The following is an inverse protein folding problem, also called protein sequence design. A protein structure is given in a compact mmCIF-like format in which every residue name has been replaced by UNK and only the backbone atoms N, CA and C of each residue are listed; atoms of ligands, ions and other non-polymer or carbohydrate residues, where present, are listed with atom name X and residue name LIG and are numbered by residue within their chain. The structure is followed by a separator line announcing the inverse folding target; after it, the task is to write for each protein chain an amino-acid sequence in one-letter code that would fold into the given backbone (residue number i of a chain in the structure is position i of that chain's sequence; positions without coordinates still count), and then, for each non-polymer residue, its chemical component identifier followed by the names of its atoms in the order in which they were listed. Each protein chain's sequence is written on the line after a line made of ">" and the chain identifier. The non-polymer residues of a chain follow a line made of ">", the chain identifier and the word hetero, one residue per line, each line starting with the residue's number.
data_IF_156762035921
#
_entry.id   IF_156762035921
#
_cell.length_a   1.000
_cell.length_b   1.000
_cell.length_c   1.000
_cell.angle_alpha   90.00
_cell.angle_beta   90.00
_cell.angle_gamma   90.00
#
_symmetry.space_group_name_H-M   'P 1'
#
loop_
_entity.id
_entity.type
_entity.pdbx_description
1 polymer ?
#
# COMPACT_ATOMS: atom_id res chain seq x y z
N UNK A 1 -16.45 -13.00 -32.97
CA UNK A 1 -17.01 -11.56 -32.45
C UNK A 1 -16.06 -10.88 -31.48
N UNK A 2 -15.58 -10.21 -32.11
CA UNK A 2 -14.35 -9.35 -31.39
C UNK A 2 -15.38 -8.07 -31.04
N UNK A 3 -15.51 -8.06 -29.62
CA UNK A 3 -16.03 -6.29 -29.19
C UNK A 3 -14.77 -5.82 -28.56
N UNK A 4 -13.64 -4.89 -29.46
CA UNK A 4 -12.89 -3.91 -28.94
C UNK A 4 -13.40 -2.65 -28.76
N UNK A 5 -13.87 -1.98 -27.19
CA UNK A 5 -14.39 -0.76 -27.30
C UNK A 5 -13.07 0.25 -26.45
N UNK A 6 -12.39 0.32 -27.27
CA UNK A 6 -11.42 1.61 -26.85
C UNK A 6 -12.79 3.06 -25.79
N UNK A 7 -12.33 2.81 -24.65
CA UNK A 7 -13.17 4.18 -23.97
C UNK A 7 -11.49 5.17 -23.98
N UNK A 8 -11.60 5.98 -24.69
CA UNK A 8 -11.02 7.13 -24.67
C UNK A 8 -11.67 7.86 -23.45
N UNK A 9 -10.69 7.61 -22.12
CA UNK A 9 -11.42 8.94 -20.97
C UNK A 9 -10.58 10.09 -21.19
N UNK A 10 -11.29 10.84 -21.85
CA UNK A 10 -10.42 12.55 -21.76
C UNK A 10 -10.93 13.07 -20.52
N UNK A 11 -9.92 14.30 -20.47
CA UNK A 11 -9.31 14.79 -19.34
C UNK A 11 -9.41 15.63 -18.98
N UNK A 12 -10.97 15.74 -17.72
CA UNK A 12 -11.86 17.34 -17.67
C UNK A 12 -10.73 17.42 -15.95
N UNK A 13 -9.55 18.01 -15.89
CA UNK A 13 -9.03 17.98 -14.58
C UNK A 13 -7.85 19.00 -14.39
N UNK A 14 -7.87 19.63 -15.79
CA UNK A 14 -6.89 20.81 -16.12
C UNK A 14 -7.04 22.16 -16.11
N UNK A 15 -8.43 22.22 -15.31
CA UNK A 15 -8.82 23.82 -14.87
C UNK A 15 -9.02 24.47 -14.07
N UNK A 16 -8.81 23.59 -12.29
CA UNK A 16 -9.16 24.11 -11.62
C UNK A 16 -7.99 24.51 -10.86
N UNK A 17 -6.61 24.29 -11.10
CA UNK A 17 -5.29 25.04 -9.86
C UNK A 17 -4.56 26.62 -10.71
N UNK A 18 -5.42 26.98 -11.63
CA UNK A 18 -4.69 28.81 -11.95
C UNK A 18 -5.27 29.62 -11.31
N UNK A 19 -6.16 29.61 -10.20
CA UNK A 19 -6.64 30.68 -9.55
C UNK A 19 -6.28 31.34 -8.31
N UNK A 20 -5.40 30.71 -7.36
CA UNK A 20 -5.22 30.89 -6.13
C UNK A 20 -3.98 31.14 -5.97
N UNK A 21 -3.58 32.49 -6.93
CA UNK A 21 -1.75 32.97 -6.17
C UNK A 21 -1.84 34.36 -6.96
N UNK A 22 -2.53 35.04 -5.90
CA UNK A 22 -2.54 36.11 -5.79
C UNK A 22 -3.15 37.48 -4.45
N UNK A 23 -2.92 37.21 -3.54
CA UNK A 23 -3.47 37.87 -2.59
C UNK A 23 -2.70 37.69 -1.28
N UNK A 24 -1.79 38.39 -1.13
CA UNK A 24 -1.20 38.43 0.08
C UNK A 24 0.47 39.13 0.11
N UNK A 25 0.08 40.38 -0.48
CA UNK A 25 0.94 41.21 -0.31
C UNK A 25 0.24 42.47 -0.15
N UNK A 26 0.34 43.25 1.74
CA UNK A 26 0.17 44.25 1.90
C UNK A 26 -0.39 44.24 3.44
N UNK A 27 0.44 44.18 4.32
CA UNK A 27 0.32 44.68 5.64
C UNK A 27 1.82 44.62 6.61
N UNK A 28 2.63 45.25 6.45
CA UNK A 28 3.36 45.94 7.39
C UNK A 28 3.21 47.35 7.25
N UNK A 29 3.40 47.71 8.70
CA UNK A 29 4.05 49.27 8.86
C UNK A 29 2.94 49.90 10.36
N UNK A 30 3.56 50.37 11.18
CA UNK A 30 3.42 50.69 12.81
C UNK A 30 2.73 49.89 14.03
N UNK A 31 3.31 49.95 14.85
CA UNK A 31 3.67 50.76 15.87
C UNK A 31 4.41 50.60 16.95
N UNK A 32 5.71 51.63 16.79
CA UNK A 32 6.15 51.96 17.66
C UNK A 32 5.99 52.76 18.70
N UNK A 33 5.13 52.41 20.15
CA UNK A 33 5.69 53.71 21.23
C UNK A 33 5.71 53.20 22.42
N UNK A 34 6.76 52.72 23.09
CA UNK A 34 6.85 53.48 24.31
C UNK A 34 6.09 52.82 25.72
N UNK A 35 6.68 52.76 26.67
CA UNK A 35 6.47 52.19 28.01
C UNK A 35 6.95 51.74 28.85
N UNK A 36 8.34 52.74 29.32
CA UNK A 36 8.88 51.81 30.96
C UNK A 36 7.81 52.09 31.72
N UNK A 37 7.31 50.74 32.62
CA UNK A 37 7.27 50.53 33.95
C UNK A 37 8.51 49.44 34.34
N UNK A 38 8.92 49.71 35.44
CA UNK A 38 9.24 49.41 36.33
C UNK A 38 8.44 48.80 37.57
N UNK A 39 8.44 47.38 37.40
CA UNK A 39 8.25 46.75 38.69
C UNK A 39 8.45 45.70 38.99
N UNK A 40 9.31 45.84 40.47
CA UNK A 40 9.62 44.97 41.18
C UNK A 40 9.01 44.02 41.47
N UNK A 41 9.53 42.55 41.06
CA UNK A 41 8.61 40.99 41.29
C UNK A 41 9.55 40.88 42.39
N UNK A 42 8.99 40.91 43.76
CA UNK A 42 9.40 39.99 44.82
C UNK A 42 9.59 38.80 44.48
N UNK A 43 10.57 37.85 44.44
CA UNK A 43 10.90 36.61 44.51
C UNK A 43 10.75 36.00 45.73
N UNK A 44 9.08 35.40 45.53
CA UNK A 44 9.09 33.93 46.62
C UNK A 44 9.47 33.15 45.94
N UNK A 45 10.42 31.91 46.85
CA UNK A 45 10.49 30.55 46.35
C UNK A 45 9.83 30.01 46.51
N UNK A 46 9.23 29.16 45.30
CA UNK A 46 8.21 28.14 45.08
C UNK A 46 8.67 26.65 45.90
N UNK A 47 7.70 26.22 46.70
CA UNK A 47 7.97 24.91 47.15
C UNK A 47 8.67 24.01 45.85
N UNK A 48 9.63 23.19 46.19
CA UNK A 48 10.00 21.95 45.14
C UNK A 48 8.92 21.04 45.65
N UNK A 49 7.87 20.75 44.96
CA UNK A 49 7.10 19.67 44.86
C UNK A 49 8.16 18.26 44.62
N UNK A 50 8.56 17.51 45.38
CA UNK A 50 9.06 16.60 44.93
C UNK A 50 7.97 15.74 44.13
N UNK A 51 8.61 15.14 43.13
CA UNK A 51 7.81 14.33 41.92
C UNK A 51 7.97 13.07 42.41
N UNK A 52 6.65 12.54 42.90
CA UNK A 52 6.31 11.47 43.33
C UNK A 52 6.59 11.01 41.72
N UNK A 53 7.39 10.01 41.70
CA UNK A 53 7.52 8.83 40.78
C UNK A 53 6.48 7.54 40.61
N UNK A 54 5.31 7.91 40.93
CA UNK A 54 4.51 6.95 40.90
C UNK A 54 4.32 6.50 39.03
N UNK A 55 5.16 5.36 39.09
CA UNK A 55 5.20 4.79 37.53
C UNK A 55 3.86 4.42 37.13
N UNK A 56 3.25 5.52 36.68
CA UNK A 56 2.24 5.13 35.40
C UNK A 56 3.14 4.24 34.07
N UNK A 57 2.64 3.15 34.67
CA UNK A 57 2.85 1.41 33.59
C UNK A 57 1.93 2.15 32.89
N UNK A 58 2.15 3.16 31.84
CA UNK A 58 1.48 3.49 30.02
C UNK A 58 1.55 2.04 29.67
N UNK A 59 0.54 1.40 30.49
CA UNK A 59 0.12 0.06 29.54
C UNK A 59 -0.55 0.75 28.03
N UNK A 60 0.40 0.51 27.42
CA UNK A 60 0.57 0.89 26.15
C UNK A 60 -1.23 0.31 25.85
N UNK A 61 -2.01 0.60 25.78
CA UNK A 61 -3.42 -0.36 25.64
C UNK A 61 -3.36 -0.77 24.07
N UNK A 62 -2.54 -1.82 23.58
CA UNK A 62 -2.51 -2.43 22.62
C UNK A 62 -3.70 -3.01 22.27
N UNK A 63 -4.06 -1.78 21.32
CA UNK A 63 -5.38 -1.87 20.40
C UNK A 63 -5.03 -3.06 19.88
N UNK A 64 -6.19 -4.09 20.21
CA UNK A 64 -6.14 -5.42 19.31
C UNK A 64 -6.82 -5.08 18.27
N UNK A 65 -6.12 -5.00 17.29
CA UNK A 65 -7.13 -4.59 15.88
C UNK A 65 -7.22 -6.19 15.65
N UNK A 66 -8.60 -6.18 15.41
CA UNK A 66 -9.10 -7.38 15.76
C UNK A 66 -8.94 -7.91 13.97
N UNK A 67 -8.07 -8.49 13.66
CA UNK A 67 -7.24 -8.83 12.28
C UNK A 67 -7.31 -10.67 12.30
N UNK A 68 -6.88 -11.05 11.05
CA UNK A 68 -6.77 -12.22 10.74
C UNK A 68 -5.72 -13.01 11.66
N UNK A 69 -4.91 -12.12 12.63
CA UNK A 69 -3.44 -12.73 13.23
C UNK A 69 -2.27 -12.71 12.24
N UNK A 70 -2.71 -12.86 10.69
CA UNK A 70 -1.23 -12.78 9.61
C UNK A 70 -0.32 -11.11 9.51
N UNK A 71 1.08 -11.14 9.47
CA UNK A 71 1.35 -9.79 9.32
C UNK A 71 0.92 -9.03 8.48
N UNK A 72 1.48 -7.78 8.53
CA UNK A 72 0.62 -6.81 7.50
C UNK A 72 2.03 -6.10 7.34
N UNK A 73 2.81 -5.37 6.52
CA UNK A 73 2.09 -5.68 5.23
C UNK A 73 2.46 -7.03 4.49
N UNK A 74 1.31 -7.93 3.63
CA UNK A 74 1.84 -9.31 3.30
C UNK A 74 0.80 -8.98 1.64
N UNK A 75 1.08 -10.08 0.84
CA UNK A 75 0.61 -10.47 -0.68
C UNK A 75 -0.66 -11.13 -0.17
N UNK A 76 -1.84 -11.14 -0.81
CA UNK A 76 -2.92 -11.77 -1.05
C UNK A 76 -3.58 -12.22 -2.64
N UNK A 77 -3.98 -12.89 -3.05
CA UNK A 77 -4.55 -13.09 -4.90
C UNK A 77 -5.80 -12.93 -4.62
N UNK A 78 -6.53 -12.28 -5.35
CA UNK A 78 -8.18 -12.55 -5.35
C UNK A 78 -8.72 -13.80 -5.55
N UNK A 79 -9.72 -14.50 -5.07
CA UNK A 79 -10.13 -16.17 -5.09
C UNK A 79 -11.16 -15.95 -6.20
N UNK A 80 -11.60 -14.88 -7.06
CA UNK A 80 -12.79 -15.46 -7.98
C UNK A 80 -12.45 -14.17 -8.84
N UNK A 81 -12.76 -14.02 -10.26
CA UNK A 81 -12.89 -13.38 -11.48
C UNK A 81 -13.28 -11.96 -11.07
N UNK A 82 -14.54 -11.87 -10.22
CA UNK A 82 -15.25 -10.88 -9.73
C UNK A 82 -14.86 -10.73 -8.37
N UNK A 83 -14.84 -9.14 -7.93
CA UNK A 83 -14.58 -8.75 -6.77
C UNK A 83 -14.62 -7.15 -6.61
N UNK A 84 -15.42 -6.91 -5.58
CA UNK A 84 -15.79 -5.73 -5.68
C UNK A 84 -15.14 -4.52 -4.13
N UNK A 85 -14.49 -4.00 -4.85
CA UNK A 85 -13.69 -3.27 -3.45
C UNK A 85 -14.21 -1.94 -3.20
N UNK A 86 -14.26 -1.35 -2.04
CA UNK A 86 -15.40 -0.41 -1.81
C UNK A 86 -14.27 0.77 -0.66
N UNK A 87 -14.79 1.69 -0.22
CA UNK A 87 -13.82 3.07 -0.36
C UNK A 87 -14.06 2.76 1.40
N UNK A 88 -14.74 2.05 2.08
CA UNK A 88 -14.35 1.64 3.54
C UNK A 88 -14.54 0.47 4.19
N UNK A 89 -14.37 -0.20 5.19
CA UNK A 89 -14.36 -1.14 5.75
C UNK A 89 -16.00 -1.55 6.28
N UNK A 90 -16.91 -1.62 5.47
CA UNK A 90 -18.65 -2.20 5.66
C UNK A 90 -19.37 -2.25 4.47
N UNK A 91 -20.31 -3.02 4.60
CA UNK A 91 -21.16 -3.28 3.51
C UNK A 91 -21.85 -2.18 3.17
N UNK A 92 -22.17 -0.97 3.98
CA UNK A 92 -22.57 -0.03 3.70
C UNK A 92 -21.87 1.00 2.86
N UNK A 93 -20.08 1.30 2.68
CA UNK A 93 -19.99 1.30 2.12
C UNK A 93 -19.60 1.95 0.48
N UNK A 94 -19.61 3.11 -0.34
CA UNK A 94 -19.99 2.66 -1.70
C UNK A 94 -18.60 2.04 -2.11
N UNK A 95 -19.01 1.55 -4.05
CA UNK A 95 -18.37 0.76 -4.34
C UNK A 95 -17.17 1.68 -5.03
N UNK A 96 -15.82 1.16 -5.02
CA UNK A 96 -15.10 2.36 -5.95
C UNK A 96 -14.43 1.71 -7.03
N UNK A 97 -13.99 0.16 -7.08
CA UNK A 97 -13.14 -0.19 -8.19
C UNK A 97 -13.87 -2.19 -8.31
N UNK A 98 -13.97 -2.45 -9.53
CA UNK A 98 -13.94 -3.56 -9.85
C UNK A 98 -12.71 -4.40 -10.61
N UNK A 99 -12.38 -5.22 -9.78
CA UNK A 99 -11.39 -6.52 -10.49
C UNK A 99 -12.24 -7.21 -11.20
N UNK A 100 -11.99 -7.91 -12.13
CA UNK A 100 -13.09 -8.83 -12.95
C UNK A 100 -11.48 -9.93 -13.15
N UNK A 101 -10.42 -10.37 -12.07
CA UNK A 101 -9.20 -11.57 -12.73
C UNK A 101 -9.23 -12.09 -11.50
N UNK A 102 -9.24 -13.37 -11.67
CA UNK A 102 -8.58 -13.99 -10.82
C UNK A 102 -7.21 -14.16 -10.43
N UNK A 103 -7.02 -14.28 -9.39
CA UNK A 103 -5.41 -14.75 -9.07
C UNK A 103 -5.00 -13.20 -9.22
N UNK A 104 -4.69 -12.32 -9.21
CA UNK A 104 -4.28 -10.97 -8.96
C UNK A 104 -3.95 -10.71 -7.88
N UNK A 105 -2.69 -10.52 -7.70
CA UNK A 105 -2.09 -10.30 -6.48
C UNK A 105 -2.49 -8.49 -5.79
N UNK A 106 -2.81 -8.55 -5.11
CA UNK A 106 -3.07 -7.70 -4.21
C UNK A 106 -2.10 -7.28 -2.72
N UNK A 107 -1.64 -6.17 -2.25
CA UNK A 107 -0.69 -5.78 -0.91
C UNK A 107 -2.07 -5.33 0.20
N UNK A 108 -2.03 -6.48 1.27
CA UNK A 108 -2.91 -5.83 2.45
C UNK A 108 -2.08 -5.26 3.19
N UNK A 109 -2.54 -3.97 3.88
CA UNK A 109 -1.64 -3.15 4.41
C UNK A 109 -2.44 -2.61 5.55
N UNK A 110 -3.72 -2.93 5.74
CA UNK A 110 -4.03 -2.73 7.03
C UNK A 110 -5.23 -3.25 7.01
N UNK A 111 -5.68 -4.18 8.21
CA UNK A 111 -7.07 -5.30 8.62
C UNK A 111 -8.10 -4.46 9.34
N UNK A 112 -9.39 -4.56 9.23
CA UNK A 112 -10.40 -4.20 10.20
C UNK A 112 -11.27 -5.23 10.55
N UNK A 113 -11.41 -5.83 11.20
CA UNK A 113 -12.24 -6.97 11.25
C UNK A 113 -12.32 -8.40 10.30
N UNK A 114 -13.54 -8.54 9.31
CA UNK A 114 -12.87 -9.28 8.19
C UNK A 114 -12.46 -8.69 6.91
N UNK A 115 -12.64 -7.23 7.06
CA UNK A 115 -12.27 -6.46 5.45
C UNK A 115 -10.68 -6.16 5.89
N UNK A 116 -10.05 -6.13 4.71
CA UNK A 116 -8.70 -5.88 4.31
C UNK A 116 -8.53 -4.82 3.20
N UNK A 117 -7.23 -3.57 4.02
CA UNK A 117 -7.27 -2.70 3.03
C UNK A 117 -5.75 -3.36 2.28
N UNK A 118 -6.48 -2.98 0.94
CA UNK A 118 -5.62 -3.53 -0.26
C UNK A 118 -4.94 -2.04 -1.00
N UNK A 119 -3.88 -2.38 -1.78
CA UNK A 119 -3.10 -2.05 -2.70
C UNK A 119 -2.34 -2.42 -3.75
N UNK A 120 -3.21 -2.24 -5.21
CA UNK A 120 -2.98 -2.75 -6.14
C UNK A 120 -1.67 -2.52 -7.13
N UNK A 121 -1.16 -3.10 -8.28
CA UNK A 121 0.25 -2.30 -8.51
C UNK A 121 0.30 -1.29 -9.57
N UNK A 122 -0.65 -0.31 -9.41
CA UNK A 122 -0.94 0.52 -10.13
C UNK A 122 -1.32 1.89 -8.82
N UNK A 123 -1.24 1.21 -7.63
CA UNK A 123 -1.45 2.12 -6.89
C UNK A 123 -2.71 2.42 -6.22
N UNK A 124 -3.97 1.60 -6.86
CA UNK A 124 -5.89 1.76 -6.35
C UNK A 124 -5.62 1.16 -5.03
N UNK A 125 -6.18 1.92 -4.07
CA UNK A 125 -6.07 1.63 -2.66
C UNK A 125 -7.73 1.24 -2.00
N UNK A 126 -8.40 0.40 -1.79
CA UNK A 126 -9.62 0.25 -1.11
C UNK A 126 -9.64 -0.93 -0.31
N UNK A 127 -11.05 -1.17 0.51
CA UNK A 127 -11.36 -2.62 1.10
C UNK A 127 -12.12 -3.24 0.53
N UNK A 128 -11.62 -4.33 0.61
CA UNK A 128 -12.08 -6.02 -0.24
C UNK A 128 -12.39 -6.79 1.03
N UNK A 129 -13.33 -7.34 1.43
CA UNK A 129 -13.60 -8.93 2.23
C UNK A 129 -12.90 -9.75 2.29
N UNK A 130 -12.41 -10.58 3.67
CA UNK A 130 -11.53 -11.32 3.69
C UNK A 130 -11.73 -12.77 2.80
N UNK A 131 -13.04 -13.13 2.55
CA UNK A 131 -13.57 -14.01 1.80
C UNK A 131 -13.42 -14.06 0.34
N UNK A 132 -13.28 -12.68 -0.39
CA UNK A 132 -12.63 -12.71 -1.88
C UNK A 132 -10.91 -13.08 -1.92
N UNK A 133 -10.45 -13.38 -0.58
CA UNK A 133 -9.08 -12.82 -0.95
C UNK A 133 -8.32 -14.68 -0.32
N UNK A 134 -7.54 -14.98 -1.33
CA UNK A 134 -6.81 -16.05 -0.70
C UNK A 134 -5.57 -15.95 -0.63
N UNK A 135 -4.63 -16.93 0.49
CA UNK A 135 -3.17 -16.79 0.43
C UNK A 135 -2.21 -18.15 -0.48
N UNK A 136 -3.31 -18.15 -1.21
CA UNK A 136 -2.01 -18.33 -2.54
C UNK A 136 -0.95 -17.16 -3.21
N UNK A 137 -0.14 -17.84 -3.43
CA UNK A 137 0.47 -17.00 -4.28
C UNK A 137 1.48 -16.88 -6.05
N UNK A 138 0.77 -15.42 -5.77
CA UNK A 138 0.72 -15.25 -7.83
C UNK A 138 1.68 -14.09 -7.54
N UNK A 139 2.29 -13.79 -9.21
CA UNK A 139 3.22 -12.45 -9.25
C UNK A 139 2.18 -12.08 -10.82
N UNK A 140 2.39 -11.35 -10.60
CA UNK A 140 1.50 -10.13 -11.89
C UNK A 140 3.19 -9.79 -12.15
N UNK A 141 3.36 -9.87 -13.77
CA UNK A 141 4.40 -9.27 -14.71
C UNK A 141 4.05 -7.69 -15.04
N UNK A 142 5.41 -6.88 -14.58
CA UNK A 142 5.13 -5.57 -14.58
C UNK A 142 5.55 -4.59 -15.39
N UNK A 143 6.91 -5.48 -15.92
CA UNK A 143 7.71 -5.29 -17.58
C UNK A 143 7.19 -5.11 -18.44
N UNK A 144 7.61 -4.64 -19.76
CA UNK A 144 7.53 -5.39 -21.00
C UNK A 144 7.57 -6.65 -21.17
N UNK A 145 8.50 -7.46 -21.17
CA UNK A 145 9.24 -8.97 -21.02
C UNK A 145 9.99 -8.85 -19.95
N UNK A 146 9.94 -10.18 -19.16
CA UNK A 146 10.66 -10.72 -18.15
C UNK A 146 11.20 -11.93 -18.60
N UNK A 147 12.70 -12.48 -18.55
CA UNK A 147 13.19 -13.48 -18.88
C UNK A 147 13.01 -14.87 -17.56
N UNK A 148 12.29 -16.02 -17.75
CA UNK A 148 12.39 -16.83 -16.80
C UNK A 148 13.50 -18.00 -17.43
N UNK A 149 14.59 -18.19 -16.10
CA UNK A 149 15.62 -19.25 -16.47
C UNK A 149 14.96 -20.37 -15.57
N UNK A 150 16.64 -20.92 -16.19
CA UNK A 150 16.11 -22.61 -15.80
C UNK A 150 16.58 -22.59 -14.93
N UNK A 151 17.67 -21.82 -13.84
CA UNK A 151 18.21 -21.54 -12.50
C UNK A 151 18.15 -20.45 -12.20
N UNK A 152 18.41 -20.09 -10.69
CA UNK A 152 18.43 -18.69 -10.09
C UNK A 152 19.94 -18.13 -10.63
N UNK A 153 19.95 -18.10 -12.11
CA UNK A 153 21.24 -17.63 -12.16
C UNK A 153 20.63 -16.91 -13.94
N UNK A 154 21.51 -15.71 -13.98
CA UNK A 154 21.12 -14.86 -15.29
C UNK A 154 21.69 -15.18 -16.33
N UNK A 155 22.96 -16.42 -16.20
CA UNK A 155 23.78 -16.78 -17.04
C UNK A 155 23.04 -18.38 -17.66
N UNK A 156 22.09 -18.63 -17.05
CA UNK A 156 21.23 -20.22 -17.09
C UNK A 156 20.52 -19.84 -18.57
N UNK A 157 20.23 -21.36 -18.71
CA UNK A 157 19.32 -21.18 -20.19
C UNK A 157 18.26 -20.69 -19.93
N UNK A 158 17.00 -19.26 -20.81
CA UNK A 158 15.91 -19.16 -21.01
C UNK A 158 15.28 -20.21 -21.57
N UNK A 159 14.32 -20.48 -20.38
CA UNK A 159 13.11 -21.58 -20.58
C UNK A 159 11.81 -20.74 -21.39
N UNK A 160 11.68 -19.45 -20.64
CA UNK A 160 10.43 -18.56 -20.78
C UNK A 160 10.95 -17.02 -21.09
N UNK A 161 9.74 -16.50 -22.15
CA UNK A 161 9.67 -14.77 -21.92
C UNK A 161 8.44 -14.59 -21.59
N UNK A 162 8.09 -13.93 -20.71
CA UNK A 162 6.81 -13.51 -19.97
C UNK A 162 6.61 -12.38 -20.01
N UNK A 163 5.79 -11.92 -20.68
CA UNK A 163 5.19 -10.56 -21.07
C UNK A 163 4.05 -9.87 -20.44
N UNK A 164 4.36 -8.09 -20.17
CA UNK A 164 3.25 -7.65 -19.13
C UNK A 164 2.05 -8.46 -19.17
N UNK A 165 1.14 -8.13 -17.67
CA UNK A 165 0.28 -8.80 -17.44
C UNK A 165 -0.18 -10.05 -17.37
N UNK A 166 0.97 -10.74 -17.74
CA UNK A 166 1.49 -12.30 -17.48
C UNK A 166 1.15 -12.36 -15.79
N UNK A 167 0.01 -13.69 -15.64
CA UNK A 167 -0.12 -14.37 -14.05
C UNK A 167 0.84 -15.04 -13.79
N UNK A 168 1.65 -15.50 -13.08
CA UNK A 168 2.43 -16.35 -12.43
C UNK A 168 1.90 -16.93 -11.53
N UNK A 169 2.13 -18.23 -10.57
CA UNK A 169 1.91 -18.65 -9.70
C UNK A 169 3.45 -18.87 -8.96
N UNK A 170 3.85 -17.93 -7.93
CA UNK A 170 5.00 -18.02 -6.88
C UNK A 170 4.57 -19.75 -6.27
N UNK A 171 5.97 -20.39 -6.53
CA UNK A 171 6.97 -21.17 -5.68
C UNK A 171 7.35 -21.40 -4.99
N UNK A 172 8.18 -20.30 -5.03
CA UNK A 172 9.42 -20.03 -4.18
C UNK A 172 10.30 -18.95 -4.17
N UNK A 173 10.71 -18.34 -3.11
CA UNK A 173 11.28 -17.58 -2.87
C UNK A 173 12.34 -17.08 -1.72
N UNK A 174 13.77 -16.99 -2.77
CA UNK A 174 14.62 -16.19 -1.56
C UNK A 174 16.18 -15.69 -2.57
N UNK A 175 15.95 -14.99 -1.28
CA UNK A 175 17.04 -14.15 -1.89
C UNK A 175 16.22 -13.11 -2.80
N UNK A 176 17.13 -12.96 -3.55
CA UNK A 176 16.46 -12.19 -4.85
C UNK A 176 15.74 -12.79 -6.00
N UNK A 177 15.76 -14.68 -5.71
CA UNK A 177 15.14 -15.21 -6.91
C UNK A 177 13.58 -15.79 -6.56
N UNK A 178 13.13 -15.70 -7.42
CA UNK A 178 11.80 -16.34 -7.47
C UNK A 178 11.30 -17.34 -8.28
N UNK A 179 11.19 -18.90 -7.95
CA UNK A 179 10.85 -19.59 -8.87
C UNK A 179 8.89 -19.62 -9.36
N UNK A 180 8.79 -19.17 -10.86
CA UNK A 180 7.39 -18.83 -10.95
C UNK A 180 6.57 -20.23 -12.00
N UNK A 181 5.43 -20.45 -12.08
CA UNK A 181 5.14 -21.15 -12.64
C UNK A 181 3.86 -21.30 -13.55
N UNK A 182 3.39 -21.46 -14.82
CA UNK A 182 2.45 -21.86 -14.99
C UNK A 182 2.04 -23.46 -14.76
N UNK A 183 1.17 -23.80 -15.80
CA UNK A 183 0.48 -25.11 -16.06
C UNK A 183 1.87 -25.82 -17.06
N UNK A 184 2.18 -24.77 -17.97
CA UNK A 184 2.88 -25.46 -18.62
C UNK A 184 4.83 -25.04 -18.89
N UNK A 185 4.99 -24.30 -17.91
CA UNK A 185 6.36 -23.39 -18.04
C UNK A 185 6.70 -23.12 -15.96
N UNK A 186 7.54 -23.58 -16.20
CA UNK A 186 8.28 -23.03 -14.89
C UNK A 186 9.84 -22.84 -14.92
N UNK A 187 9.95 -21.36 -14.21
CA UNK A 187 11.65 -21.43 -14.53
C UNK A 187 11.86 -19.97 -13.23
N UNK A 188 12.94 -19.52 -12.91
CA UNK A 188 13.63 -18.23 -12.30
C UNK A 188 13.48 -16.75 -12.66
N UNK A 189 12.82 -16.02 -12.05
CA UNK A 189 13.60 -14.38 -12.59
C UNK A 189 13.72 -13.83 -10.74
N UNK A 190 13.94 -12.69 -11.04
CA UNK A 190 14.29 -11.76 -9.91
C UNK A 190 13.13 -10.99 -9.60
N UNK A 191 12.73 -10.94 -8.11
CA UNK A 191 11.61 -10.35 -7.31
C UNK A 191 11.15 -9.25 -7.97
N UNK A 192 12.03 -8.37 -8.53
CA UNK A 192 11.74 -6.95 -9.04
C UNK A 192 10.97 -6.71 -10.40
N UNK A 193 11.33 -7.59 -10.91
CA UNK A 193 10.38 -8.33 -12.32
C UNK A 193 9.26 -8.25 -12.47
N UNK A 194 8.46 -8.58 -11.19
CA UNK A 194 6.64 -9.06 -10.98
C UNK A 194 6.85 -8.16 -9.57
N UNK A 195 5.01 -7.95 -9.41
CA UNK A 195 4.38 -7.76 -8.21
C UNK A 195 3.91 -8.70 -7.81
N UNK A 196 3.68 -8.86 -6.44
CA UNK A 196 3.36 -9.92 -5.67
C UNK A 196 4.39 -10.86 -4.54
N UNK A 197 5.24 -10.05 -4.09
CA UNK A 197 6.04 -10.59 -3.07
C UNK A 197 6.58 -9.35 -2.59
N UNK A 198 6.66 -9.45 -1.32
CA UNK A 198 7.65 -8.31 -0.65
C UNK A 198 9.23 -8.43 -0.97
N UNK A 199 10.04 -7.28 -0.39
CA UNK A 199 11.57 -7.37 -0.81
C UNK A 199 12.54 -8.57 -0.21
N UNK A 200 11.88 -8.78 0.85
CA UNK A 200 12.82 -10.18 1.49
C UNK A 200 11.02 -10.59 2.03
N UNK A 201 11.02 -11.25 1.51
CA UNK A 201 10.09 -12.30 1.37
C UNK A 201 10.42 -13.62 1.30
N UNK A 202 10.50 -14.54 1.96
CA UNK A 202 10.60 -16.31 1.58
C UNK A 202 9.42 -16.18 1.30
N UNK A 203 9.11 -17.01 0.62
CA UNK A 203 7.66 -17.94 -0.30
C UNK A 203 8.18 -19.52 -0.15
N UNK A 204 8.21 -20.15 0.55
CA UNK A 204 8.58 -21.92 0.66
C UNK A 204 6.84 -22.47 0.15
#
# INVERSE_FOLDING_TARGET
>A
MRFSRHLEVLPAFELFFKRIGQVCKFLSIFFAISGIFALSVLFFPAPVQAADNNGQNSLTERTVIRGSGYPVPRFVTLKKDLAYMRVGPGREYPLDWVYVRENLPLKVISEFDVWRKVVDHEGTTGWLHSSLLSLKRYGLITKAEVKLYAEPDDTADIVAIAGRNILLEVQYCEKQWCKLATDQVRGWTIRQNFWGVLEDEEVN
#
